data_IF_568959101012
#
_entry.id   IF_568959101012
#
_cell.length_a   1.000
_cell.length_b   1.000
_cell.length_c   1.000
_cell.angle_alpha   90.00
_cell.angle_beta   90.00
_cell.angle_gamma   90.00
#
_symmetry.space_group_name_H-M   'P 1'
#
loop_
_entity.id
_entity.type
_entity.pdbx_description
1 polymer ?
#
# COMPACT_ATOMS: atom_id res chain seq x y z
N UNK A 1 -6.79 24.68 -0.71
CA UNK A 1 -7.38 23.86 0.60
C UNK A 1 -5.70 22.66 0.29
N UNK A 2 -4.99 22.53 1.02
CA UNK A 2 -3.92 21.63 1.08
C UNK A 2 -4.33 20.45 0.38
N UNK A 3 -3.32 19.48 -0.57
CA UNK A 3 -3.56 18.20 -1.11
C UNK A 3 -2.73 17.02 -0.64
N UNK A 4 -1.11 17.77 -0.09
CA UNK A 4 -0.04 17.08 0.56
C UNK A 4 -0.75 16.88 1.99
N UNK A 5 -0.98 16.07 3.24
CA UNK A 5 -0.95 16.84 4.68
C UNK A 5 0.25 15.48 5.08
N UNK A 6 0.06 15.87 6.51
CA UNK A 6 0.77 14.89 8.04
C UNK A 6 -0.40 13.94 8.22
N UNK A 7 -0.13 12.84 7.67
CA UNK A 7 -0.89 11.63 7.84
C UNK A 7 -1.14 11.37 9.75
N UNK A 8 -2.17 10.71 10.02
CA UNK A 8 -2.22 10.55 11.89
C UNK A 8 -2.53 8.86 11.88
N UNK A 9 -2.12 8.84 13.18
CA UNK A 9 -2.59 7.16 13.69
C UNK A 9 -1.74 6.74 12.50
N UNK A 10 -2.74 5.20 12.12
CA UNK A 10 -1.74 4.34 11.41
C UNK A 10 -1.45 4.55 10.27
N UNK A 11 -1.62 5.64 9.18
CA UNK A 11 -1.53 5.70 8.06
C UNK A 11 0.03 6.72 8.18
N UNK A 12 0.51 7.21 9.39
CA UNK A 12 1.73 7.66 9.94
C UNK A 12 2.94 6.85 9.61
N UNK A 13 2.43 5.63 9.62
CA UNK A 13 3.34 4.60 9.90
C UNK A 13 3.76 3.90 8.38
N UNK A 14 2.83 4.88 7.81
CA UNK A 14 3.64 4.20 6.15
C UNK A 14 4.49 5.35 5.57
N UNK A 15 4.00 6.92 5.85
CA UNK A 15 5.03 8.08 5.51
C UNK A 15 4.74 9.11 6.05
N UNK A 16 5.28 10.01 6.46
CA UNK A 16 5.73 11.26 6.77
C UNK A 16 4.39 12.07 6.70
N UNK A 17 4.73 12.54 5.37
CA UNK A 17 3.43 12.63 4.59
C UNK A 17 2.78 12.02 3.47
N UNK A 18 1.53 12.58 3.18
CA UNK A 18 0.73 11.86 2.36
C UNK A 18 0.18 12.59 1.08
N UNK A 19 -0.30 12.13 0.18
CA UNK A 19 -1.19 13.32 -1.07
C UNK A 19 -2.50 12.01 -1.61
N UNK A 20 -3.43 12.64 -1.35
CA UNK A 20 -4.48 11.66 -1.87
C UNK A 20 -5.37 12.22 -3.54
N UNK A 21 -4.87 11.93 -4.53
CA UNK A 21 -5.18 12.72 -5.66
C UNK A 21 -7.11 12.41 -5.81
N UNK A 22 -6.83 11.39 -5.13
CA UNK A 22 -8.16 10.29 -6.00
C UNK A 22 -9.78 10.17 -4.46
N UNK A 23 -10.54 9.46 -5.19
CA UNK A 23 -11.82 9.46 -4.21
C UNK A 23 -12.38 8.25 -4.78
N UNK A 24 -12.60 7.15 -4.05
CA UNK A 24 -12.98 5.66 -4.75
C UNK A 24 -12.12 4.83 -5.07
N UNK A 25 -12.29 3.78 -4.77
CA UNK A 25 -11.02 2.84 -5.38
C UNK A 25 -12.04 1.49 -6.02
N UNK A 26 -12.02 0.94 -7.27
CA UNK A 26 -13.11 0.39 -7.77
C UNK A 26 -12.74 -1.51 -7.78
N UNK A 27 -11.23 -1.29 -6.97
CA UNK A 27 -10.23 -2.58 -6.44
C UNK A 27 -11.61 -3.43 -5.77
N UNK A 28 -12.52 -2.83 -5.31
CA UNK A 28 -13.29 -3.83 -4.18
C UNK A 28 -13.40 -4.21 -2.68
N UNK A 29 -11.83 -3.88 -2.64
CA UNK A 29 -11.00 -4.73 -1.06
C UNK A 29 -12.31 -4.69 0.06
N UNK A 30 -12.56 -6.46 0.73
CA UNK A 30 -13.49 -6.12 1.56
C UNK A 30 -13.23 -5.42 2.83
N UNK A 31 -12.02 -5.02 3.19
CA UNK A 31 -11.56 -4.91 4.19
C UNK A 31 -11.17 -3.52 4.35
N UNK A 32 -11.80 -2.89 3.05
CA UNK A 32 -11.07 -1.51 2.69
C UNK A 32 -11.58 -0.68 3.76
N UNK A 33 -10.68 0.60 4.44
CA UNK A 33 -11.03 1.27 5.25
C UNK A 33 -11.62 2.80 4.53
N UNK A 34 -11.20 2.51 3.60
CA UNK A 34 -11.14 3.69 2.93
C UNK A 34 -12.46 4.55 2.76
N UNK A 35 -14.09 3.84 2.87
CA UNK A 35 -14.66 4.26 2.71
C UNK A 35 -15.36 4.56 4.27
N UNK A 36 -14.45 4.12 5.52
CA UNK A 36 -14.22 4.27 7.05
C UNK A 36 -14.45 6.35 7.09
N UNK A 37 -13.73 6.92 6.22
CA UNK A 37 -12.79 8.04 6.26
C UNK A 37 -13.82 9.32 6.26
N UNK A 38 -14.89 9.42 4.90
CA UNK A 38 -16.16 10.27 4.94
C UNK A 38 -17.14 9.42 5.56
N UNK A 39 -18.00 10.80 6.29
CA UNK A 39 -19.39 10.08 7.12
C UNK A 39 -20.19 10.11 6.10
N UNK A 40 -21.06 8.59 5.77
CA UNK A 40 -22.13 8.49 5.03
C UNK A 40 -23.27 9.74 5.10
N UNK A 41 -23.18 9.39 6.85
CA UNK A 41 -24.56 9.85 7.13
C UNK A 41 -24.60 11.37 6.69
N UNK A 42 -23.96 12.23 6.49
CA UNK A 42 -23.87 13.41 5.93
C UNK A 42 -24.07 13.63 4.45
N UNK A 43 -24.76 12.36 3.92
CA UNK A 43 -25.12 12.12 2.29
C UNK A 43 -26.05 11.53 2.86
N UNK A 44 -27.18 10.99 3.93
CA UNK A 44 -27.98 10.35 3.90
C UNK A 44 -27.99 9.17 3.94
N UNK A 45 -26.52 8.38 3.16
CA UNK A 45 -26.77 7.35 2.64
C UNK A 45 -26.15 5.96 4.04
N UNK A 46 -26.35 4.49 4.05
CA UNK A 46 -26.24 3.41 5.06
C UNK A 46 -24.19 3.48 4.49
N UNK A 47 -23.94 2.73 5.47
CA UNK A 47 -22.32 2.05 5.52
C UNK A 47 -22.76 1.25 4.06
N UNK A 48 -23.44 0.47 3.85
CA UNK A 48 -23.31 -0.23 2.45
C UNK A 48 -23.95 0.08 1.52
N UNK A 49 -24.87 1.25 1.69
CA UNK A 49 -24.81 2.27 0.11
C UNK A 49 -23.62 2.80 -0.21
N UNK A 50 -22.78 3.68 0.67
CA UNK A 50 -21.55 4.34 0.76
C UNK A 50 -20.89 3.39 0.12
N UNK A 51 -20.41 1.90 0.95
CA UNK A 51 -19.01 1.07 0.14
C UNK A 51 -19.33 0.93 -0.94
N UNK A 52 -20.60 0.64 -1.34
CA UNK A 52 -20.97 0.18 -3.28
C UNK A 52 -20.79 1.38 -3.80
N UNK A 53 -20.59 2.75 -3.36
CA UNK A 53 -20.79 4.01 -4.52
C UNK A 53 -19.18 4.13 -4.40
N UNK A 54 -18.45 4.26 -3.22
CA UNK A 54 -16.96 4.12 -2.87
C UNK A 54 -16.32 3.22 -3.69
N UNK A 55 -16.56 2.06 -3.94
CA UNK A 55 -16.27 0.91 -4.69
C UNK A 55 -16.74 0.94 -6.08
N UNK A 56 -17.54 1.82 -7.02
CA UNK A 56 -18.09 1.80 -7.73
C UNK A 56 -17.22 2.49 -9.15
N UNK A 57 -16.31 3.52 -8.29
CA UNK A 57 -15.68 4.77 -9.40
C UNK A 57 -14.61 5.20 -8.99
N UNK A 58 -13.23 5.55 -9.40
CA UNK A 58 -12.16 6.84 -9.29
C UNK A 58 -12.99 7.65 -9.70
N UNK A 59 -12.76 8.61 -8.61
CA UNK A 59 -12.75 9.82 -9.35
C UNK A 59 -12.01 10.95 -8.74
N UNK A 60 -11.18 12.01 -9.62
CA UNK A 60 -10.12 12.70 -9.52
C UNK A 60 -10.61 14.15 -8.27
N UNK A 61 -9.94 14.43 -7.46
CA UNK A 61 -10.15 15.54 -6.38
C UNK A 61 -9.91 16.89 -7.19
N UNK A 62 -10.91 17.64 -7.76
CA UNK A 62 -10.81 18.81 -8.00
C UNK A 62 -9.60 19.38 -7.73
N UNK A 63 -9.10 20.19 -9.16
CA UNK A 63 -7.78 20.89 -9.12
C UNK A 63 -6.33 19.84 -8.35
N UNK A 64 -6.65 18.45 -8.43
CA UNK A 64 -5.56 17.79 -7.67
C UNK A 64 -4.14 18.07 -8.09
N UNK A 65 -4.14 18.13 -9.45
CA UNK A 65 -2.78 18.46 -9.77
C UNK A 65 -2.16 19.45 -9.29
N UNK A 66 -3.05 20.83 -9.75
CA UNK A 66 -2.68 22.50 -9.51
C UNK A 66 -2.61 22.54 -7.61
N UNK A 67 -3.12 22.04 -7.16
CA UNK A 67 -3.10 22.06 -5.59
C UNK A 67 -1.51 21.18 -5.14
N UNK A 68 -1.12 20.29 -5.55
CA UNK A 68 -0.13 19.50 -6.02
C UNK A 68 1.12 19.89 -5.84
N UNK A 69 1.21 20.58 -7.29
CA UNK A 69 2.16 21.66 -7.56
C UNK A 69 2.70 22.76 -6.49
N UNK A 70 1.57 23.01 -6.46
CA UNK A 70 1.25 24.28 -5.11
C UNK A 70 2.08 24.11 -3.97
N UNK A 71 1.51 22.67 -3.43
CA UNK A 71 1.78 22.21 -2.16
C UNK A 71 3.76 22.49 -1.94
N UNK A 72 3.96 21.27 -3.17
CA UNK A 72 5.62 20.83 -3.41
C UNK A 72 6.39 22.53 -3.75
N UNK A 73 5.93 22.86 -4.17
CA UNK A 73 6.73 24.23 -4.30
C UNK A 73 6.72 24.72 -3.23
N UNK A 74 5.69 25.15 -2.29
CA UNK A 74 5.46 25.67 -1.04
C UNK A 74 6.84 24.41 -0.08
N UNK A 75 6.78 23.32 0.00
CA UNK A 75 7.33 22.44 0.66
C UNK A 75 9.15 22.60 0.61
N UNK A 76 9.34 22.95 -1.37
CA UNK A 76 10.98 22.97 -1.49
C UNK A 76 11.44 24.61 -1.21
N UNK A 77 10.49 25.71 -1.15
CA UNK A 77 10.37 26.67 -0.61
C UNK A 77 11.49 27.21 1.11
N UNK A 78 10.71 25.59 1.94
CA UNK A 78 10.87 25.16 3.20
C UNK A 78 12.02 24.53 3.67
N UNK A 79 12.82 23.89 2.11
CA UNK A 79 13.71 22.82 2.35
C UNK A 79 12.71 21.62 2.97
N UNK A 80 12.11 21.41 3.60
CA UNK A 80 11.09 20.63 3.56
C UNK A 80 11.41 18.82 2.14
N UNK A 81 12.12 18.18 2.98
CA UNK A 81 12.44 16.68 1.72
C UNK A 81 12.12 15.42 2.00
N UNK A 82 10.81 15.53 3.46
CA UNK A 82 10.16 14.26 3.80
C UNK A 82 9.59 13.37 2.93
N UNK A 83 9.31 12.21 2.36
CA UNK A 83 8.92 11.26 1.34
C UNK A 83 7.02 11.82 1.32
N UNK A 84 6.22 11.63 0.43
CA UNK A 84 5.11 11.62 0.39
C UNK A 84 4.76 10.39 -0.19
N UNK A 85 3.93 9.57 0.38
CA UNK A 85 2.95 8.21 -0.35
C UNK A 85 2.05 9.17 -1.00
N UNK A 86 2.04 8.21 -2.11
CA UNK A 86 1.16 8.61 -2.91
C UNK A 86 -0.32 7.78 -3.03
N UNK A 87 -1.56 8.36 -2.63
CA UNK A 87 -2.82 7.50 -2.78
C UNK A 87 -3.12 7.01 -1.63
N UNK A 88 -3.36 7.37 0.12
CA UNK A 88 -3.57 6.51 1.04
C UNK A 88 -4.83 5.76 1.41
N UNK A 89 -5.93 6.40 0.60
CA UNK A 89 -7.04 6.64 0.89
C UNK A 89 -7.84 6.20 -0.42
N UNK A 90 -6.96 5.84 -1.25
CA UNK A 90 -7.38 5.29 -2.89
C UNK A 90 -6.20 4.38 -2.93
N UNK A 91 -6.05 4.16 -4.33
CA UNK A 91 -4.92 2.97 -5.42
C UNK A 91 -4.49 4.18 -6.31
N UNK A 92 -2.98 4.55 -6.16
CA UNK A 92 -2.66 4.99 -7.38
C UNK A 92 -2.58 4.93 -8.88
N UNK A 93 -2.82 3.83 -8.91
CA UNK A 93 -3.00 2.82 -10.18
C UNK A 93 -4.92 1.94 -10.00
N UNK A 94 -5.79 2.54 -9.88
CA UNK A 94 -6.98 2.07 -9.87
C UNK A 94 -7.10 1.18 -11.29
N UNK A 95 -8.32 -0.03 -11.71
CA UNK A 95 -8.45 -0.44 -12.95
C UNK A 95 -8.76 0.90 -13.99
N UNK A 96 -10.09 1.56 -13.70
CA UNK A 96 -10.29 2.85 -13.98
C UNK A 96 -9.55 4.41 -14.08
N UNK A 97 -8.41 4.08 -13.76
CA UNK A 97 -7.75 5.62 -13.39
C UNK A 97 -8.12 6.77 -14.62
N UNK A 98 -8.76 7.95 -13.95
CA UNK A 98 -8.83 9.23 -14.78
C UNK A 98 -7.60 9.58 -15.53
N UNK A 99 -7.60 9.86 -16.64
CA UNK A 99 -6.56 11.06 -17.27
C UNK A 99 -5.10 10.63 -16.94
N UNK A 100 -4.86 9.29 -16.44
CA UNK A 100 -3.55 9.33 -16.23
C UNK A 100 -2.79 10.73 -15.28
N UNK A 101 -3.37 10.72 -14.03
CA UNK A 101 -3.20 11.79 -13.21
C UNK A 101 -1.87 11.10 -12.32
N UNK A 102 -1.65 10.31 -11.60
CA UNK A 102 -0.94 9.58 -11.24
C UNK A 102 0.11 9.75 -11.93
N UNK A 103 0.67 9.48 -13.57
CA UNK A 103 1.63 10.09 -13.89
C UNK A 103 2.05 11.07 -14.19
N UNK A 104 1.07 12.30 -14.03
CA UNK A 104 1.11 13.88 -14.06
C UNK A 104 1.56 14.20 -12.62
N UNK A 105 1.12 13.47 -11.41
CA UNK A 105 1.70 13.97 -10.08
C UNK A 105 2.79 13.15 -10.05
N UNK A 106 3.51 12.16 -11.00
CA UNK A 106 4.97 11.48 -10.20
C UNK A 106 6.07 12.59 -11.30
N UNK A 107 5.54 13.30 -12.16
CA UNK A 107 6.39 14.27 -12.90
C UNK A 107 6.16 15.99 -12.37
N UNK A 108 5.64 15.88 -11.45
CA UNK A 108 5.59 17.00 -10.46
C UNK A 108 6.77 16.95 -9.47
N UNK A 109 6.37 15.32 -8.50
CA UNK A 109 7.33 14.76 -7.50
C UNK A 109 8.84 15.25 -8.07
N UNK A 110 8.80 14.55 -9.79
CA UNK A 110 10.40 14.75 -9.83
C UNK A 110 11.02 15.76 -10.32
N UNK A 111 10.12 16.97 -10.79
CA UNK A 111 10.43 18.79 -11.16
C UNK A 111 10.34 18.82 -9.60
N UNK A 112 9.96 19.25 -9.11
CA UNK A 112 10.34 19.47 -7.45
C UNK A 112 11.44 18.72 -6.47
N UNK A 113 11.76 17.43 -6.70
CA UNK A 113 12.85 16.98 -5.89
C UNK A 113 12.51 16.27 -5.31
N UNK A 114 11.31 16.01 -5.09
CA UNK A 114 10.30 15.32 -3.96
C UNK A 114 10.72 13.63 -4.10
N UNK A 115 10.43 12.94 -3.23
CA UNK A 115 10.47 11.32 -3.16
C UNK A 115 9.02 10.75 -3.42
N UNK A 116 8.45 10.27 -4.39
CA UNK A 116 7.21 9.42 -3.83
C UNK A 116 7.11 8.07 -3.60
N UNK A 117 6.48 7.42 -2.61
CA UNK A 117 6.06 6.77 -1.92
C UNK A 117 4.94 5.80 -2.76
N UNK A 118 5.29 4.59 -3.83
CA UNK A 118 3.99 4.20 -4.43
C UNK A 118 3.28 2.86 -3.13
N UNK A 119 2.36 2.62 -3.01
CA UNK A 119 1.68 1.69 -2.70
C UNK A 119 0.66 1.13 -3.37
N UNK A 120 0.28 0.36 -4.19
CA UNK A 120 -0.81 -0.47 -4.90
C UNK A 120 -1.07 -1.86 -4.82
N UNK A 121 -2.14 -2.49 -5.39
CA UNK A 121 -2.75 -3.56 -5.42
C UNK A 121 -2.85 -3.44 -7.26
N UNK A 122 -2.54 -2.88 -7.77
CA UNK A 122 -2.51 -2.70 -9.38
C UNK A 122 -1.78 -3.37 -10.25
N UNK A 123 -0.67 -3.88 -9.62
CA UNK A 123 0.29 -4.78 -10.60
C UNK A 123 0.84 -3.75 -11.77
N UNK A 124 1.03 -4.81 -12.84
CA UNK A 124 1.67 -4.45 -14.08
C UNK A 124 1.66 -3.39 -14.15
N UNK A 125 -0.03 -2.65 -13.99
CA UNK A 125 -0.49 -1.35 -14.43
C UNK A 125 0.43 0.17 -13.99
N UNK A 126 1.20 0.02 -12.87
CA UNK A 126 1.77 0.92 -12.46
C UNK A 126 3.35 1.01 -13.53
N UNK A 127 3.38 -0.30 -14.13
CA UNK A 127 5.33 -0.36 -15.00
C UNK A 127 4.84 0.60 -15.67
N UNK A 128 3.85 1.15 -16.50
CA UNK A 128 3.87 2.50 -17.42
C UNK A 128 4.72 3.67 -16.70
N UNK A 129 4.58 3.80 -15.30
CA UNK A 129 5.26 4.87 -14.82
C UNK A 129 6.74 5.28 -14.11
N UNK A 130 7.38 3.81 -14.17
CA UNK A 130 8.61 3.49 -13.65
C UNK A 130 9.81 4.16 -13.79
N UNK A 131 9.86 5.23 -15.72
CA UNK A 131 10.74 5.51 -15.72
C UNK A 131 10.39 6.82 -15.26
N UNK A 132 9.38 7.81 -14.95
CA UNK A 132 9.39 9.24 -14.06
C UNK A 132 9.29 8.71 -12.40
N UNK A 133 8.69 7.39 -11.66
CA UNK A 133 9.09 7.13 -10.79
C UNK A 133 10.84 6.88 -10.10
N UNK A 134 11.42 6.58 -11.01
CA UNK A 134 12.91 6.27 -11.22
C UNK A 134 13.40 7.70 -10.95
N UNK A 135 13.01 7.91 -11.70
CA UNK A 135 13.73 10.00 -12.16
C UNK A 135 13.28 10.61 -11.00
N UNK A 136 12.06 10.54 -10.34
CA UNK A 136 11.73 11.14 -9.15
C UNK A 136 12.75 10.25 -7.59
N UNK A 137 13.38 9.37 -7.51
CA UNK A 137 14.07 8.68 -6.51
C UNK A 137 12.94 7.81 -5.64
N UNK A 138 12.07 7.62 -6.44
CA UNK A 138 10.69 7.27 -5.56
C UNK A 138 11.07 6.11 -5.48
N UNK A 139 9.71 5.11 -4.44
CA UNK A 139 9.58 3.80 -3.69
C UNK A 139 8.41 3.10 -4.52
N UNK A 140 8.48 2.13 -5.21
CA UNK A 140 7.51 1.08 -5.16
C UNK A 140 7.21 -0.01 -4.28
N UNK A 141 5.79 0.08 -3.50
CA UNK A 141 5.20 -0.80 -2.94
C UNK A 141 3.81 -1.61 -3.46
N UNK A 142 3.95 -2.80 -3.10
CA UNK A 142 3.07 -3.65 -3.34
C UNK A 142 1.91 -3.82 -2.12
N UNK A 143 1.19 -4.25 -1.81
CA UNK A 143 0.41 -4.86 -0.52
C UNK A 143 -0.08 -6.24 -1.40
N UNK A 144 0.54 -6.99 0.03
CA UNK A 144 0.38 -8.67 -0.20
C UNK A 144 -0.32 -9.37 1.43
N UNK A 145 -1.22 -9.72 0.94
CA UNK A 145 -1.56 -10.63 1.83
C UNK A 145 -2.13 -12.05 1.82
N UNK A 146 -1.81 -12.42 0.53
CA UNK A 146 -2.27 -13.65 0.53
C UNK A 146 -0.77 -14.17 -0.71
N UNK A 147 -0.40 -15.45 -0.59
CA UNK A 147 0.72 -16.21 -1.02
C UNK A 147 0.51 -16.64 -2.65
N UNK A 148 1.46 -16.80 -3.36
CA UNK A 148 1.17 -17.36 -4.99
C UNK A 148 0.43 -18.86 -5.17
N UNK A 149 -0.72 -18.30 -6.03
CA UNK A 149 -1.68 -19.43 -6.75
C UNK A 149 -0.96 -20.97 -6.93
N UNK A 150 0.45 -21.18 -7.04
CA UNK A 150 1.12 -22.31 -8.09
C UNK A 150 1.55 -23.35 -6.90
N UNK A 151 1.71 -22.77 -6.08
CA UNK A 151 2.68 -23.55 -5.22
C UNK A 151 1.16 -24.15 -3.63
N UNK A 152 0.28 -23.99 -3.55
CA UNK A 152 -0.35 -24.16 -2.86
C UNK A 152 -2.23 -23.88 -3.08
N UNK A 153 -2.37 -24.31 -4.31
CA UNK A 153 -3.54 -24.89 -4.75
C UNK A 153 -3.98 -24.11 -5.29
N UNK A 154 -5.42 -24.04 -5.15
CA UNK A 154 -6.91 -23.07 -6.13
C UNK A 154 -7.70 -22.44 -4.91
N UNK A 155 -7.61 -22.84 -4.01
CA UNK A 155 -8.34 -21.80 -3.13
C UNK A 155 -7.90 -21.02 -2.81
N UNK A 156 -6.72 -20.04 -2.74
CA UNK A 156 -5.82 -18.99 -2.79
C UNK A 156 -6.18 -18.08 -3.65
N UNK A 157 -6.54 -18.63 -5.00
CA UNK A 157 -6.88 -17.57 -5.72
C UNK A 157 -8.70 -17.12 -5.48
N UNK A 158 -9.16 -18.37 -5.15
CA UNK A 158 -10.93 -17.94 -4.80
C UNK A 158 -11.01 -17.35 -3.34
N UNK A 159 -9.82 -17.58 -2.52
CA UNK A 159 -9.82 -16.87 -1.62
C UNK A 159 -9.42 -15.07 -1.81
N UNK A 160 -8.13 -14.89 -2.37
CA UNK A 160 -7.91 -13.48 -2.93
C UNK A 160 -9.39 -13.07 -3.51
N UNK A 161 -9.98 -13.47 -4.68
CA UNK A 161 -10.71 -12.93 -4.99
C UNK A 161 -11.84 -12.73 -4.50
N UNK A 162 -12.58 -13.13 -3.49
CA UNK A 162 -13.44 -13.03 -2.46
C UNK A 162 -13.00 -11.51 -1.61
N UNK A 163 -11.62 -11.67 -1.50
CA UNK A 163 -11.20 -10.38 -0.55
C UNK A 163 -10.96 -8.94 -1.23
N UNK A 164 -10.53 -9.25 -2.77
CA UNK A 164 -9.75 -8.44 -3.64
C UNK A 164 -10.13 -8.49 -4.53
N UNK A 165 -11.54 -8.32 -5.06
CA UNK A 165 -12.21 -8.61 -6.74
C UNK A 165 -11.61 -8.22 -8.03
N UNK A 166 -11.12 -6.96 -7.36
CA UNK A 166 -10.90 -6.34 -8.83
C UNK A 166 -9.28 -5.67 -8.81
N UNK A 167 -8.83 -6.36 -7.91
CA UNK A 167 -7.05 -6.00 -7.85
C UNK A 167 -6.25 -7.07 -8.82
N UNK A 168 -5.23 -6.51 -8.85
CA UNK A 168 -4.30 -7.23 -9.78
C UNK A 168 -4.11 -8.54 -8.67
N UNK A 169 -3.97 -9.48 -9.73
CA UNK A 169 -3.50 -10.82 -9.17
C UNK A 169 -2.02 -11.03 -8.53
N UNK A 170 -1.60 -12.21 -7.81
CA UNK A 170 0.03 -11.98 -6.92
C UNK A 170 0.40 -12.37 -7.70
N UNK A 171 0.50 -13.16 -8.85
CA UNK A 171 1.39 -13.30 -9.40
C UNK A 171 1.60 -11.55 -10.39
N UNK A 172 0.84 -11.29 -11.01
CA UNK A 172 0.79 -9.99 -11.64
C UNK A 172 1.70 -8.57 -10.78
N UNK A 173 1.69 -8.52 -9.31
CA UNK A 173 1.85 -7.53 -8.59
C UNK A 173 3.41 -8.24 -8.47
N UNK A 174 4.07 -9.41 -8.13
CA UNK A 174 5.24 -10.24 -8.05
C UNK A 174 5.85 -9.77 -9.38
N UNK A 175 5.22 -9.62 -10.74
CA UNK A 175 5.72 -9.69 -11.82
C UNK A 175 5.90 -7.87 -11.89
N UNK A 176 5.19 -7.14 -11.48
CA UNK A 176 5.28 -5.56 -11.15
C UNK A 176 6.79 -5.07 -10.65
N UNK A 177 6.94 -6.02 -9.55
CA UNK A 177 7.82 -6.11 -8.01
C UNK A 177 9.17 -5.77 -9.26
N UNK A 178 9.50 -7.53 -9.78
CA UNK A 178 10.19 -7.99 -10.55
C UNK A 178 10.92 -6.42 -11.70
N UNK A 179 9.73 -5.67 -12.66
CA UNK A 179 9.70 -4.78 -13.26
C UNK A 179 10.91 -3.80 -12.59
N UNK A 180 9.92 -3.19 -11.26
CA UNK A 180 10.27 -2.03 -10.76
C UNK A 180 11.92 -2.26 -9.86
N UNK A 181 12.49 -3.49 -10.01
CA UNK A 181 13.83 -4.04 -9.49
C UNK A 181 14.93 -3.84 -11.00
N UNK A 182 14.20 -4.42 -11.89
CA UNK A 182 15.10 -4.42 -13.35
C UNK A 182 14.89 -2.90 -13.44
N UNK A 183 14.65 -1.81 -13.24
CA UNK A 183 14.36 -0.61 -13.13
C UNK A 183 15.16 0.07 -12.29
N UNK A 184 16.18 -0.85 -11.55
CA UNK A 184 16.79 -0.07 -9.96
C UNK A 184 15.88 1.01 -9.00
N UNK A 185 14.52 0.45 -9.51
CA UNK A 185 13.76 1.28 -8.27
C UNK A 185 13.62 0.67 -7.18
N UNK A 186 13.81 0.93 -5.60
CA UNK A 186 13.41 0.37 -4.77
C UNK A 186 12.58 -0.48 -4.16
N UNK A 187 11.95 -1.45 -4.05
CA UNK A 187 10.90 -2.72 -3.96
C UNK A 187 10.40 -2.85 -2.56
N UNK A 188 9.33 -2.84 -1.84
CA UNK A 188 8.76 -2.98 -0.49
C UNK A 188 7.83 -3.33 -0.85
N UNK A 189 6.77 -4.36 0.05
CA UNK A 189 5.97 -5.18 0.55
C UNK A 189 4.95 -4.53 2.00
N UNK A 190 3.19 -4.19 1.85
CA UNK A 190 2.78 -4.24 3.14
C UNK A 190 2.47 -5.67 3.11
N UNK A 191 2.66 -6.38 3.89
CA UNK A 191 2.15 -7.29 4.57
C UNK A 191 1.14 -7.08 5.06
N UNK A 192 -0.29 -6.52 4.84
CA UNK A 192 -1.18 -6.11 5.85
C UNK A 192 -2.46 -5.89 4.65
N UNK A 193 -3.74 -5.84 5.00
CA UNK A 193 -3.63 -7.22 6.21
C UNK A 193 -3.46 -8.31 6.24
N UNK A 194 -3.11 -9.04 6.90
CA UNK A 194 -3.12 -10.23 7.38
C UNK A 194 -4.30 -11.09 7.53
N UNK A 195 -5.09 -11.75 6.10
CA UNK A 195 -6.23 -12.76 6.50
C UNK A 195 -5.86 -14.13 7.12
N UNK A 196 -4.92 -14.38 6.49
CA UNK A 196 -4.49 -15.83 6.60
C UNK A 196 -2.88 -15.65 7.48
N UNK A 197 -2.79 -16.25 8.09
CA UNK A 197 -0.88 -15.63 9.01
C UNK A 197 -0.02 -16.92 8.25
N UNK A 198 -0.84 -17.99 7.41
CA UNK A 198 0.18 -18.85 7.46
C UNK A 198 0.47 -18.76 5.58
N UNK A 199 -0.17 -18.22 5.08
CA UNK A 199 -0.09 -17.27 3.95
C UNK A 199 0.75 -16.26 3.82
N UNK A 200 0.55 -15.32 4.86
CA UNK A 200 0.93 -14.05 4.73
C UNK A 200 2.74 -14.61 5.29
N UNK A 201 3.08 -15.86 6.43
CA UNK A 201 4.21 -16.23 6.57
C UNK A 201 5.28 -17.14 5.43
N UNK A 202 4.28 -17.70 4.69
CA UNK A 202 5.06 -18.33 3.45
C UNK A 202 5.29 -17.37 2.38
N UNK A 203 4.47 -16.06 2.19
CA UNK A 203 5.04 -14.99 1.41
C UNK A 203 6.54 -14.47 2.06
N UNK A 204 5.84 -14.48 3.10
CA UNK A 204 7.69 -13.68 3.73
C UNK A 204 9.02 -14.29 3.52
N UNK A 205 8.60 -15.52 3.71
CA UNK A 205 9.63 -16.66 3.11
C UNK A 205 9.82 -16.64 1.76
N UNK A 206 9.20 -16.52 0.84
CA UNK A 206 9.57 -16.82 -0.31
C UNK A 206 10.54 -15.17 -0.79
N UNK A 207 9.63 -14.40 -0.52
CA UNK A 207 9.87 -13.23 -1.29
C UNK A 207 11.15 -12.69 -0.33
N UNK A 208 11.64 -13.06 0.59
CA UNK A 208 12.95 -12.58 1.38
C UNK A 208 14.50 -13.27 1.00
N UNK A 209 13.75 -14.27 0.48
CA UNK A 209 14.81 -15.52 0.30
C UNK A 209 15.27 -15.99 -0.93
N UNK A 210 14.25 -15.11 -2.24
CA UNK A 210 14.56 -14.63 -3.58
C UNK A 210 15.71 -13.87 -4.13
N UNK A 211 16.63 -14.61 -4.80
CA UNK A 211 17.65 -14.06 -5.31
C UNK A 211 17.28 -13.10 -6.37
N UNK A 212 16.93 -13.20 -7.06
CA UNK A 212 16.49 -12.49 -8.54
C UNK A 212 15.52 -10.82 -8.01
N UNK A 213 14.86 -10.84 -7.26
CA UNK A 213 13.68 -9.78 -6.75
C UNK A 213 13.59 -9.98 -5.03
N UNK A 214 14.86 -9.81 -4.18
CA UNK A 214 15.25 -9.21 -3.41
C UNK A 214 14.51 -7.70 -2.72
N UNK A 215 12.94 -8.21 -2.05
CA UNK A 215 12.37 -7.17 -1.43
C UNK A 215 13.28 -6.18 -0.75
N UNK A 216 13.31 -4.72 -1.06
CA UNK A 216 14.36 -3.54 0.11
C UNK A 216 13.57 -3.15 1.36
N UNK A 217 12.15 -3.68 1.55
CA UNK A 217 11.81 -3.15 2.63
C UNK A 217 10.46 -3.96 2.65
N UNK A 218 9.96 -4.40 4.46
CA UNK A 218 9.01 -4.58 4.71
C UNK A 218 8.13 -4.09 5.68
N UNK A 219 6.46 -3.80 5.60
CA UNK A 219 6.12 -3.18 6.40
C UNK A 219 5.08 -4.09 6.50
N UNK A 220 4.83 -5.30 7.99
CA UNK A 220 3.80 -5.67 8.42
C UNK A 220 2.91 -5.53 9.40
N UNK A 221 1.71 -5.54 9.43
CA UNK A 221 0.66 -4.75 9.93
C UNK A 221 -0.11 -6.07 10.35
N UNK A 222 -1.43 -6.09 11.20
CA UNK A 222 -2.32 -6.92 11.52
C UNK A 222 -3.79 -6.39 10.90
N UNK A 223 -4.89 -7.35 10.61
CA UNK A 223 -6.31 -7.01 9.81
C UNK A 223 -6.75 -6.52 11.17
N UNK A 224 -7.36 -4.98 10.59
CA UNK A 224 -8.27 -4.26 11.75
C UNK A 224 -9.89 -4.81 11.09
N UNK A 225 -10.47 -5.36 11.79
CA UNK A 225 -11.81 -5.52 12.08
C UNK A 225 -12.44 -4.92 11.86
N UNK A 226 -13.33 -3.93 11.02
CA UNK A 226 -14.62 -3.50 11.59
C UNK A 226 -16.12 -3.91 11.36
N UNK A 227 -16.22 -5.10 10.22
CA UNK A 227 -17.55 -6.01 10.67
C UNK A 227 -17.64 -7.17 11.05
N UNK A 228 -18.58 -7.82 11.18
CA UNK A 228 -18.58 -9.63 12.17
C UNK A 228 -17.54 -10.29 11.41
N UNK A 229 -17.23 -10.25 10.42
CA UNK A 229 -16.52 -11.33 9.55
C UNK A 229 -14.83 -11.08 9.72
N UNK A 230 -14.66 -9.39 9.83
CA UNK A 230 -13.24 -9.14 10.01
C UNK A 230 -12.37 -9.18 11.11
N UNK A 231 -13.36 -9.35 11.99
CA UNK A 231 -13.44 -9.05 13.95
C UNK A 231 -13.23 -10.48 14.11
N UNK A 232 -14.09 -11.47 13.68
CA UNK A 232 -13.71 -13.00 13.56
C UNK A 232 -12.46 -13.37 13.40
N UNK A 233 -11.88 -13.21 12.10
CA UNK A 233 -10.60 -13.74 11.85
C UNK A 233 -9.73 -12.38 12.17
N UNK A 234 -9.71 -11.10 12.80
CA UNK A 234 -8.42 -10.85 13.98
C UNK A 234 -8.68 -11.46 14.96
N UNK A 235 -9.68 -12.13 15.41
CA UNK A 235 -9.71 -12.60 16.89
C UNK A 235 -9.18 -14.17 16.56
N UNK A 236 -9.30 -14.81 15.52
CA UNK A 236 -8.84 -15.97 15.24
C UNK A 236 -7.41 -16.28 14.93
N UNK A 237 -6.95 -15.10 14.84
CA UNK A 237 -5.02 -15.02 14.56
C UNK A 237 -4.41 -14.95 15.87
N UNK A 238 -3.81 -15.72 16.28
CA UNK A 238 -2.02 -15.07 17.42
C UNK A 238 -1.11 -14.34 17.11
N UNK A 239 -1.61 -13.34 17.21
CA UNK A 239 -0.68 -12.04 16.70
C UNK A 239 0.44 -12.16 17.20
N UNK A 240 0.79 -12.27 18.76
CA UNK A 240 2.02 -12.58 18.89
C UNK A 240 3.32 -13.75 18.43
N UNK A 241 2.45 -14.80 17.82
CA UNK A 241 2.89 -16.02 17.16
C UNK A 241 3.33 -15.82 16.25
N UNK A 242 2.39 -14.56 15.23
CA UNK A 242 2.39 -14.46 13.97
C UNK A 242 3.71 -13.61 13.46
N UNK A 243 3.74 -12.78 14.73
CA UNK A 243 4.86 -11.50 14.80
C UNK A 243 5.80 -11.95 14.97
N UNK A 244 6.31 -12.66 15.76
CA UNK A 244 7.94 -13.78 16.18
C UNK A 244 8.02 -14.48 14.91
N UNK A 245 7.45 -15.29 14.67
CA UNK A 245 7.45 -15.53 12.88
C UNK A 245 7.96 -15.28 12.00
N UNK A 246 7.22 -14.19 11.89
CA UNK A 246 7.88 -13.08 10.75
C UNK A 246 8.79 -12.40 10.98
N UNK A 247 9.12 -11.89 11.82
CA UNK A 247 10.45 -11.42 12.74
C UNK A 247 11.49 -12.60 12.24
N UNK A 248 11.48 -13.81 12.80
CA UNK A 248 12.53 -14.54 12.53
C UNK A 248 12.83 -14.78 11.24
N UNK A 249 11.52 -14.85 10.63
CA UNK A 249 11.83 -15.23 8.89
C UNK A 249 12.98 -14.27 8.76
N UNK A 250 12.61 -12.78 8.43
CA UNK A 250 13.21 -11.91 8.26
C UNK A 250 14.60 -11.47 8.50
N UNK A 251 14.63 -11.87 9.87
CA UNK A 251 15.82 -11.72 10.55
C UNK A 251 17.12 -12.76 9.88
N UNK A 252 16.65 -13.70 9.61
CA UNK A 252 17.28 -15.12 8.73
C UNK A 252 17.39 -14.87 7.24
N UNK A 253 16.76 -13.82 7.15
CA UNK A 253 16.98 -13.43 5.72
C UNK A 253 17.65 -12.09 5.69
N UNK A 254 18.30 -11.79 6.33
CA UNK A 254 19.29 -10.92 6.78
C UNK A 254 18.48 -9.03 6.49
N UNK A 255 17.18 -8.96 7.48
CA UNK A 255 16.59 -7.71 7.45
C UNK A 255 16.76 -6.98 8.68
N UNK A 256 17.07 -6.12 8.70
CA UNK A 256 16.80 -5.51 10.49
C UNK A 256 15.58 -4.60 10.92
N UNK A 257 14.96 -4.69 11.78
CA UNK A 257 13.98 -4.20 12.53
C UNK A 257 14.41 -3.01 12.81
N UNK A 258 13.63 -2.18 11.92
CA UNK A 258 13.45 -0.61 12.26
C UNK A 258 12.38 -0.36 13.17
N UNK A 259 12.25 0.99 13.86
CA UNK A 259 11.51 1.39 14.95
C UNK A 259 10.59 2.81 14.74
N UNK A 260 11.36 3.61 13.84
CA UNK A 260 10.92 4.73 13.08
C UNK A 260 10.11 4.58 12.32
N UNK A 261 8.62 4.77 12.38
CA UNK A 261 7.65 5.22 11.54
C UNK A 261 8.09 5.77 10.24
N UNK A 262 7.33 5.28 8.95
CA UNK A 262 7.47 6.41 8.00
C UNK A 262 8.93 6.06 7.31
N UNK A 263 9.87 5.42 7.61
CA UNK A 263 11.01 5.50 7.05
C UNK A 263 11.08 4.41 6.39
N UNK A 264 11.80 4.01 5.61
CA UNK A 264 12.40 3.45 4.26
C UNK A 264 13.84 2.87 4.22
N UNK A 265 14.31 2.10 4.46
CA UNK A 265 15.73 1.44 4.22
C UNK A 265 15.82 0.43 3.46
N UNK A 266 16.81 0.07 2.53
CA UNK A 266 17.13 -1.39 1.88
C UNK A 266 17.60 -2.17 2.91
N UNK A 267 16.74 -3.23 2.93
CA UNK A 267 17.69 -4.45 3.70
C UNK A 267 16.63 -4.35 5.17
N UNK A 268 15.41 -3.93 5.16
CA UNK A 268 14.81 -3.12 6.62
C UNK A 268 13.60 -3.98 6.71
N UNK A 269 12.81 -4.19 8.15
CA UNK A 269 11.48 -4.34 8.09
C UNK A 269 10.57 -3.82 8.87
N UNK A 270 9.41 -3.19 8.99
CA UNK A 270 8.77 -2.37 10.16
C UNK A 270 7.90 -2.98 10.52
N UNK A 271 7.79 -3.40 11.53
CA UNK A 271 6.74 -3.99 12.78
C UNK A 271 5.45 -2.55 12.83
N UNK A 272 4.66 -2.86 12.36
CA UNK A 272 3.33 -1.84 12.78
C UNK A 272 2.97 -1.60 14.23
N UNK A 273 2.72 -0.74 15.02
CA UNK A 273 2.40 -0.01 16.23
C UNK A 273 1.38 -1.70 16.96
N UNK A 274 0.23 -1.40 15.73
CA UNK A 274 -0.53 -2.39 16.82
C UNK A 274 -0.48 -4.08 16.32
N UNK A 275 0.66 -4.18 15.53
CA UNK A 275 0.88 -5.96 15.20
C UNK A 275 1.91 -5.90 16.74
N UNK A 276 3.13 -4.61 16.87
CA UNK A 276 3.72 -5.18 18.25
C UNK A 276 3.15 -4.90 19.11
N UNK A 277 2.49 -4.11 19.70
CA UNK A 277 1.53 -4.06 20.81
C UNK A 277 0.47 -5.45 20.81
N UNK A 278 0.15 -6.06 20.30
CA UNK A 278 -0.73 -6.98 20.57
C UNK A 278 -0.17 -7.73 21.47
N UNK A 279 -1.36 -8.78 22.03
CA UNK A 279 -1.11 -9.60 23.71
C UNK A 279 -1.37 -10.92 22.83
#
# INVERSE_FOLDING_TARGET
MKIIYEPKGKALEYAPLACNLYKGCPHGCRYCFGPTLPNPAKKGLTMEEWRREWHSKTVEKPDSLAKLESDLSAMANKRDTRPVLLCFACDPYPPDEPKKITRAALAAFEHHGFKPIILTKGGTRACRDFDILKAAGGWFGQTCSFIFDTQYGAGTQECRKAWEPNAASMMDRHNAAEIADAYGIPVWWSVEPVIDKDQALAFLTVQSEHEVSKSDHFKLGKLSGYDKETKAIEKSINWPEYREAAREILAGAGYTEIFEPGVFEVGTHYVKKELRDAK
#
